data_IF_628636936171
#
_entry.id   IF_628636936171
#
_cell.length_a   1.000
_cell.length_b   1.000
_cell.length_c   1.000
_cell.angle_alpha   90.00
_cell.angle_beta   90.00
_cell.angle_gamma   90.00
#
_symmetry.space_group_name_H-M   'P 1'
#
loop_
_entity.id
_entity.type
_entity.pdbx_description
1 polymer ?
#
# COMPACT_ATOMS: atom_id res chain seq x y z
N UNK A 1 3.96 47.44 18.57
CA UNK A 1 3.52 46.96 17.03
C UNK A 1 4.72 45.74 16.69
N UNK A 2 4.39 44.94 17.23
CA UNK A 2 5.59 43.54 17.13
C UNK A 2 5.10 42.38 17.58
N UNK A 3 3.74 42.31 17.29
CA UNK A 3 3.09 40.71 17.50
C UNK A 3 2.59 40.06 17.06
N UNK A 4 2.21 40.84 15.46
CA UNK A 4 1.77 39.88 14.40
C UNK A 4 2.30 38.77 13.79
N UNK A 5 3.90 39.15 13.70
CA UNK A 5 4.63 38.53 13.05
C UNK A 5 5.10 37.27 13.88
N UNK A 6 4.65 36.67 14.81
CA UNK A 6 5.06 35.32 15.44
C UNK A 6 4.17 34.82 15.37
N UNK A 7 2.75 35.17 15.64
CA UNK A 7 1.55 34.30 15.39
C UNK A 7 1.53 33.71 14.29
N UNK A 8 1.93 34.23 12.90
CA UNK A 8 1.48 33.79 11.56
C UNK A 8 2.22 32.59 11.40
N UNK A 9 3.75 32.73 11.67
CA UNK A 9 4.72 31.83 11.62
C UNK A 9 4.59 30.56 12.54
N UNK A 10 4.03 30.84 13.63
CA UNK A 10 3.52 29.23 14.44
C UNK A 10 2.18 28.21 13.73
N UNK A 11 1.29 29.33 13.36
CA UNK A 11 0.47 29.12 12.69
C UNK A 11 0.21 28.20 11.14
N UNK A 12 1.39 28.35 10.67
CA UNK A 12 2.38 27.85 9.54
C UNK A 12 2.66 26.31 9.61
N UNK A 13 3.40 26.28 10.58
CA UNK A 13 4.01 24.79 10.60
C UNK A 13 3.29 23.76 11.57
N UNK A 14 2.57 24.56 12.40
CA UNK A 14 1.34 23.06 12.92
C UNK A 14 0.63 21.87 12.82
N UNK A 15 0.78 21.51 11.60
CA UNK A 15 0.22 20.85 10.88
C UNK A 15 0.41 19.89 10.22
N UNK A 16 1.82 19.89 9.48
CA UNK A 16 2.74 19.37 8.68
C UNK A 16 3.41 18.55 9.32
N UNK A 17 3.99 18.75 10.40
CA UNK A 17 4.67 17.60 10.86
C UNK A 17 3.83 16.50 11.57
N UNK A 18 2.37 16.91 12.17
CA UNK A 18 1.24 15.95 12.35
C UNK A 18 0.64 15.13 10.62
N UNK A 19 0.60 15.69 9.59
CA UNK A 19 0.68 14.98 8.54
C UNK A 19 1.56 14.07 8.55
N UNK A 20 2.52 14.47 8.63
CA UNK A 20 3.99 13.39 8.39
C UNK A 20 3.30 12.26 9.47
N UNK A 21 3.47 12.31 10.40
CA UNK A 21 3.65 11.21 11.34
C UNK A 21 2.20 10.58 11.00
N UNK A 22 1.18 11.32 10.79
CA UNK A 22 -0.18 10.44 10.47
C UNK A 22 0.08 9.65 9.32
N UNK A 23 0.90 9.80 8.14
CA UNK A 23 1.42 9.14 7.07
C UNK A 23 2.05 8.22 7.92
N UNK A 24 2.92 8.50 8.54
CA UNK A 24 3.87 7.17 9.03
C UNK A 24 3.22 6.51 9.82
N UNK A 25 2.26 6.61 10.62
CA UNK A 25 1.42 5.55 11.52
C UNK A 25 -0.18 4.81 10.30
N UNK A 26 -0.34 5.84 9.34
CA UNK A 26 -1.29 4.89 8.26
C UNK A 26 -0.93 3.81 7.64
N UNK A 27 0.29 4.24 7.24
CA UNK A 27 1.15 3.06 6.22
C UNK A 27 1.26 1.89 6.87
N UNK A 28 1.67 1.11 7.89
CA UNK A 28 1.81 0.51 8.24
C UNK A 28 0.27 -0.33 9.03
N UNK A 29 -0.37 1.01 9.68
CA UNK A 29 -1.78 0.32 9.80
C UNK A 29 -2.46 -0.10 9.19
N UNK A 30 -3.04 0.34 8.18
CA UNK A 30 -3.91 -0.01 6.79
C UNK A 30 -3.08 -1.24 5.70
N UNK A 31 -2.02 -1.27 5.56
CA UNK A 31 -1.38 -2.60 5.28
C UNK A 31 -1.45 -3.62 6.61
N UNK A 32 -0.68 -3.90 7.47
CA UNK A 32 -0.87 -4.90 8.39
C UNK A 32 -1.98 -5.27 9.43
N UNK A 33 -1.91 -4.02 10.28
CA UNK A 33 -2.63 -4.02 11.41
C UNK A 33 -4.21 -4.39 10.58
N UNK A 34 -4.76 -3.74 9.58
CA UNK A 34 -6.08 -4.44 8.96
C UNK A 34 -5.66 -6.26 8.08
N UNK A 35 -4.94 -6.76 8.25
CA UNK A 35 -4.43 -7.84 7.68
C UNK A 35 -4.53 -8.61 8.22
N UNK A 36 -4.46 -8.39 9.88
CA UNK A 36 -4.55 -8.87 11.47
C UNK A 36 -5.51 -10.70 11.16
N UNK A 37 -5.84 -10.89 10.07
CA UNK A 37 -6.25 -12.09 10.04
C UNK A 37 -5.61 -13.68 9.87
N UNK A 38 -4.43 -13.08 8.95
CA UNK A 38 -3.72 -13.58 8.35
C UNK A 38 -2.11 -13.39 9.38
N UNK A 39 -1.88 -12.26 9.61
CA UNK A 39 -0.72 -12.45 10.83
C UNK A 39 -1.21 -12.32 12.02
N UNK A 40 -0.02 -13.04 12.66
CA UNK A 40 -0.38 -13.27 14.21
C UNK A 40 -0.62 -11.87 15.23
N UNK A 41 -1.22 -11.83 16.39
CA UNK A 41 -0.82 -10.68 17.02
C UNK A 41 0.64 -10.30 17.38
N UNK A 42 1.50 -11.26 16.83
CA UNK A 42 2.90 -10.68 16.87
C UNK A 42 2.95 -9.29 15.84
N UNK A 43 2.17 -8.86 14.89
CA UNK A 43 2.24 -8.10 14.46
C UNK A 43 2.21 -6.54 14.48
N UNK A 44 1.44 -6.71 16.02
CA UNK A 44 1.46 -5.45 16.96
C UNK A 44 2.48 -5.22 17.74
N UNK A 45 3.59 -6.41 17.75
CA UNK A 45 4.69 -6.00 18.63
C UNK A 45 6.21 -6.03 17.46
N UNK A 46 5.80 -6.22 16.37
CA UNK A 46 6.57 -5.92 14.82
C UNK A 46 6.30 -4.55 14.69
N UNK A 47 5.65 -3.85 14.80
CA UNK A 47 4.58 -2.71 14.84
C UNK A 47 5.85 -1.59 15.22
N UNK A 48 6.59 -1.55 16.26
CA UNK A 48 8.41 -0.19 15.47
C UNK A 48 9.17 -0.83 14.38
N UNK A 49 9.23 -2.08 14.01
CA UNK A 49 10.02 -2.55 13.25
C UNK A 49 9.45 -1.76 11.64
N UNK A 50 8.18 -2.09 11.54
CA UNK A 50 7.60 -1.52 10.13
C UNK A 50 7.11 -0.32 9.86
N UNK A 51 7.42 0.41 10.77
CA UNK A 51 7.43 2.00 10.97
C UNK A 51 8.41 2.48 10.24
N UNK A 52 9.66 2.46 10.39
CA UNK A 52 10.67 2.60 9.20
C UNK A 52 10.58 2.34 7.95
N UNK A 53 10.22 1.10 7.04
CA UNK A 53 9.92 0.58 6.08
C UNK A 53 8.55 1.02 5.38
N UNK A 54 7.58 1.20 6.13
CA UNK A 54 6.35 1.04 5.49
C UNK A 54 6.01 2.91 5.82
N UNK A 55 5.98 3.27 7.09
CA UNK A 55 6.08 4.87 7.17
C UNK A 55 7.37 5.42 6.86
N UNK A 56 8.09 5.25 6.76
CA UNK A 56 9.27 6.29 6.44
C UNK A 56 9.25 6.10 4.41
N UNK A 57 9.15 4.59 4.18
CA UNK A 57 9.31 4.77 2.54
C UNK A 57 8.00 5.44 1.90
N UNK A 58 6.83 5.16 2.24
CA UNK A 58 5.77 5.69 1.65
C UNK A 58 5.80 8.08 2.19
N UNK A 59 5.92 7.97 3.38
CA UNK A 59 6.33 9.41 3.88
C UNK A 59 7.51 10.16 2.26
N UNK A 60 8.47 8.97 2.18
CA UNK A 60 9.29 9.95 1.35
C UNK A 60 9.16 9.44 -0.22
N UNK A 61 8.00 8.92 -0.63
CA UNK A 61 7.80 8.60 -1.88
C UNK A 61 6.69 9.66 -2.07
N UNK A 62 5.63 9.84 -1.16
CA UNK A 62 4.82 11.11 -1.47
C UNK A 62 5.57 12.42 -1.44
N UNK A 63 6.42 12.53 -0.38
CA UNK A 63 7.33 13.90 -0.62
C UNK A 63 8.36 13.98 -1.71
N UNK A 64 8.77 13.62 -2.74
CA UNK A 64 9.24 12.97 -3.61
C UNK A 64 8.46 13.76 -5.21
N UNK A 65 7.34 12.79 -4.87
CA UNK A 65 6.10 13.39 -5.82
C UNK A 65 6.26 14.53 -5.65
N UNK A 66 5.40 15.00 -4.44
CA UNK A 66 4.80 16.74 -4.46
C UNK A 66 5.66 17.53 -4.62
N UNK A 67 6.97 17.26 -4.23
CA UNK A 67 8.36 17.94 -4.42
C UNK A 67 8.40 18.37 -6.24
N UNK A 68 8.02 17.38 -6.76
CA UNK A 68 8.58 17.53 -8.65
C UNK A 68 7.14 17.87 -9.11
N UNK A 69 6.29 18.16 -8.24
CA UNK A 69 4.89 18.37 -8.97
C UNK A 69 4.16 17.28 -9.67
N UNK A 70 4.32 15.90 -9.59
CA UNK A 70 4.30 14.66 -10.42
C UNK A 70 2.73 14.54 -9.74
N UNK A 71 2.07 13.64 -10.15
CA UNK A 71 1.11 13.04 -10.34
C UNK A 71 1.11 11.90 -9.18
N UNK A 72 -0.87 11.36 -9.42
CA UNK A 72 -0.76 9.77 -8.94
C UNK A 72 0.43 8.90 -9.96
N UNK A 73 0.18 8.88 -11.20
CA UNK A 73 1.16 7.87 -11.58
C UNK A 73 2.60 7.28 -11.43
N UNK A 74 3.08 8.83 -11.10
CA UNK A 74 4.45 8.94 -10.24
C UNK A 74 4.43 8.19 -9.05
N UNK A 75 3.31 8.16 -7.99
CA UNK A 75 2.83 7.81 -6.37
C UNK A 75 3.01 6.17 -6.97
N UNK A 76 2.43 5.72 -7.84
CA UNK A 76 2.83 4.40 -8.21
C UNK A 76 3.64 3.37 -8.72
N UNK A 77 4.32 4.44 -9.39
CA UNK A 77 6.30 4.03 -10.05
C UNK A 77 6.86 3.77 -8.91
N UNK A 78 6.71 4.99 -8.25
CA UNK A 78 7.76 4.95 -6.57
C UNK A 78 7.05 3.98 -5.57
N UNK A 79 5.95 3.49 -5.91
CA UNK A 79 5.25 2.16 -4.48
C UNK A 79 5.65 1.14 -5.33
N UNK A 80 5.60 0.80 -6.71
CA UNK A 80 6.56 -0.17 -7.58
C UNK A 80 7.68 -0.33 -6.71
N UNK A 81 8.69 0.69 -6.82
CA UNK A 81 10.33 1.24 -6.53
C UNK A 81 10.54 0.63 -5.06
N UNK A 82 9.12 1.08 -4.17
CA UNK A 82 9.15 0.89 -2.87
C UNK A 82 9.39 -0.85 -2.54
N UNK A 83 8.39 -1.19 -3.04
CA UNK A 83 7.92 -2.77 -3.28
C UNK A 83 9.22 -3.72 -4.20
N UNK A 84 10.20 -3.11 -4.59
CA UNK A 84 11.58 -4.08 -5.07
C UNK A 84 12.28 -3.87 -4.16
N UNK A 85 12.17 -2.89 -3.34
CA UNK A 85 13.37 -2.28 -2.28
C UNK A 85 12.74 -2.95 -1.03
N UNK A 86 11.07 -3.33 -0.63
CA UNK A 86 10.98 -3.89 1.17
C UNK A 86 10.95 -5.15 0.13
N UNK A 87 10.46 -6.17 -0.26
CA UNK A 87 10.55 -7.62 -0.77
C UNK A 87 11.87 -7.83 -1.39
N UNK A 88 12.35 -6.88 -2.54
CA UNK A 88 13.59 -7.46 -3.29
C UNK A 88 14.40 -7.74 -2.79
N UNK A 89 14.90 -6.28 -1.79
CA UNK A 89 16.20 -6.01 -1.02
C UNK A 89 16.12 -6.19 -0.14
N UNK A 90 14.79 -6.26 0.78
CA UNK A 90 15.20 -6.31 2.41
C UNK A 90 14.54 -7.94 2.39
N UNK A 91 13.51 -8.37 2.46
CA UNK A 91 12.89 -10.03 2.48
C UNK A 91 13.19 -10.50 1.65
N UNK A 92 14.21 -10.11 0.71
CA UNK A 92 14.76 -11.11 -0.29
C UNK A 92 13.50 -11.86 -0.70
N UNK A 93 12.40 -12.18 -0.11
CA UNK A 93 10.93 -13.17 -0.93
C UNK A 93 10.75 -13.21 -2.68
N UNK A 94 11.39 -12.28 -3.08
CA UNK A 94 11.68 -12.66 -4.53
C UNK A 94 12.20 -13.73 -5.12
N UNK A 95 13.25 -13.67 -4.63
CA UNK A 95 14.27 -15.31 -5.20
C UNK A 95 14.68 -16.09 -4.06
N UNK A 96 13.51 -16.16 -2.61
CA UNK A 96 14.34 -17.05 -1.77
C UNK A 96 13.65 -18.07 -1.76
N UNK A 97 13.87 -19.30 -1.58
CA UNK A 97 13.10 -20.73 -2.01
C UNK A 97 12.54 -20.84 -0.66
N UNK A 98 12.46 -20.55 0.62
CA UNK A 98 11.96 -21.07 1.59
C UNK A 98 11.03 -19.87 2.14
N UNK A 99 11.27 -18.64 2.57
CA UNK A 99 10.48 -17.43 2.78
C UNK A 99 9.16 -17.24 2.71
N UNK A 100 8.32 -17.38 3.44
CA UNK A 100 6.91 -17.38 3.44
C UNK A 100 6.04 -18.34 2.79
N UNK A 101 6.92 -19.73 2.39
CA UNK A 101 6.92 -20.27 1.41
C UNK A 101 6.42 -19.66 0.06
N UNK A 102 6.95 -19.01 -0.38
CA UNK A 102 6.43 -17.92 -1.43
C UNK A 102 7.00 -18.88 -3.07
N UNK A 103 7.86 -20.08 -2.76
CA UNK A 103 8.28 -20.50 -3.68
C UNK A 103 7.19 -21.74 -4.14
N UNK A 104 6.12 -22.26 -3.53
CA UNK A 104 5.37 -23.00 -3.50
C UNK A 104 3.83 -22.47 -4.31
N UNK A 105 4.11 -21.07 -4.10
CA UNK A 105 2.86 -20.52 -5.19
C UNK A 105 3.23 -19.69 -6.04
N UNK A 106 4.06 -20.64 -7.19
CA UNK A 106 4.88 -20.42 -8.54
C UNK A 106 6.09 -19.72 -8.34
N UNK A 107 7.29 -20.64 -9.46
CA UNK A 107 8.43 -19.41 -9.74
C UNK A 107 8.27 -19.39 -11.43
N UNK A 108 8.74 -18.46 -11.93
CA UNK A 108 9.12 -18.11 -13.22
C UNK A 108 10.90 -17.76 -13.22
N UNK A 109 11.21 -18.65 -14.02
CA UNK A 109 12.81 -17.77 -14.25
C UNK A 109 13.10 -17.80 -12.54
N UNK A 110 12.83 -18.58 -11.70
CA UNK A 110 13.64 -18.49 -10.04
C UNK A 110 13.27 -17.37 -9.65
N UNK A 111 11.96 -17.18 -9.98
CA UNK A 111 11.43 -15.50 -9.38
C UNK A 111 10.17 -16.10 -8.76
N UNK A 112 9.59 -15.60 -6.90
CA UNK A 112 8.02 -15.88 -6.56
C UNK A 112 7.68 -14.96 -7.34
N UNK A 113 6.98 -15.05 -8.52
CA UNK A 113 6.37 -13.89 -9.49
C UNK A 113 4.86 -13.88 -8.86
N UNK A 114 4.22 -15.20 -8.46
CA UNK A 114 2.84 -15.28 -7.84
C UNK A 114 2.69 -14.45 -6.59
N UNK A 115 3.44 -14.50 -5.69
CA UNK A 115 3.89 -14.09 -4.32
C UNK A 115 3.87 -12.18 -4.65
N UNK A 116 5.09 -12.31 -5.70
CA UNK A 116 5.51 -10.82 -5.81
C UNK A 116 4.56 -9.77 -6.19
N UNK A 117 3.87 -10.61 -7.16
CA UNK A 117 2.54 -10.11 -7.47
C UNK A 117 0.94 -9.33 -6.93
N UNK A 118 1.35 -10.49 -5.89
CA UNK A 118 0.00 -10.43 -4.68
C UNK A 118 0.64 -9.31 -3.49
N UNK A 119 1.91 -9.52 -3.22
CA UNK A 119 2.49 -8.37 -2.48
C UNK A 119 2.33 -6.48 -3.30
N UNK A 120 2.88 -6.88 -4.68
CA UNK A 120 2.55 -5.48 -5.04
C UNK A 120 1.58 -4.76 -5.09
N UNK A 121 0.41 -5.47 -6.05
CA UNK A 121 -1.05 -5.31 -5.37
C UNK A 121 -1.34 -4.62 -4.29
N UNK A 122 -1.46 -5.40 -3.35
CA UNK A 122 -1.26 -4.82 -1.68
C UNK A 122 -0.70 -4.07 -1.23
N UNK A 123 0.20 -3.74 -1.61
CA UNK A 123 1.25 -2.44 -0.86
C UNK A 123 1.22 -1.38 -1.68
N UNK A 124 1.00 -1.44 -3.16
CA UNK A 124 0.56 -0.53 -3.52
C UNK A 124 -0.77 0.11 -3.05
N UNK A 125 -1.75 -0.61 -3.10
CA UNK A 125 -3.14 0.15 -2.26
C UNK A 125 -3.39 0.34 -1.45
N UNK A 126 -3.00 -0.67 -0.04
CA UNK A 126 -3.15 -0.19 0.84
C UNK A 126 -1.86 -0.13 2.08
N UNK A 127 -0.63 0.17 1.17
CA UNK A 127 0.51 0.78 2.03
C UNK A 127 0.45 2.01 1.31
N UNK A 128 0.44 2.09 0.21
CA UNK A 128 0.76 3.18 -0.22
C UNK A 128 -0.23 4.38 -0.79
N UNK A 129 -1.25 3.79 -1.54
CA UNK A 129 -2.41 4.70 -1.93
C UNK A 129 -3.40 5.54 -1.18
N UNK A 130 -3.93 4.69 -0.37
CA UNK A 130 -4.87 4.47 0.76
C UNK A 130 -4.24 5.40 1.50
N UNK A 131 -3.33 5.06 2.81
CA UNK A 131 -2.67 5.81 3.62
C UNK A 131 -2.35 7.38 3.28
N UNK A 132 -2.09 7.66 1.85
CA UNK A 132 -1.34 8.79 1.61
C UNK A 132 -2.74 9.63 1.17
N UNK A 133 -3.99 9.08 0.55
CA UNK A 133 -5.04 9.32 0.41
C UNK A 133 -5.50 9.78 1.92
N UNK A 134 -6.06 9.18 2.81
CA UNK A 134 -6.93 9.61 3.97
C UNK A 134 -5.65 10.69 4.52
N UNK A 135 -4.33 10.76 4.65
CA UNK A 135 -3.76 11.85 5.10
C UNK A 135 -4.09 13.13 5.07
N UNK A 136 -4.28 12.79 3.19
CA UNK A 136 -4.63 14.35 2.23
C UNK A 136 -5.95 14.74 3.06
N UNK A 137 -6.93 14.06 2.72
CA UNK A 137 -8.06 14.21 3.57
C UNK A 137 -8.47 14.39 4.26
N UNK A 138 -7.67 14.28 5.70
CA UNK A 138 -7.06 14.54 7.22
C UNK A 138 -6.60 16.23 7.05
N UNK A 139 -5.92 15.92 6.43
CA UNK A 139 -5.14 17.40 6.29
C UNK A 139 -4.90 17.91 5.04
N UNK A 140 -6.15 18.68 4.30
CA UNK A 140 -6.49 19.25 3.35
C UNK A 140 -5.48 20.04 2.82
N UNK A 141 -5.27 20.93 3.40
CA UNK A 141 -4.39 22.42 3.91
C UNK A 141 -3.12 21.95 3.36
N UNK A 142 -2.37 20.78 3.64
CA UNK A 142 -1.57 20.45 3.30
C UNK A 142 -1.05 19.07 2.35
N UNK A 143 -2.26 18.72 1.45
CA UNK A 143 -2.60 17.51 0.92
C UNK A 143 -1.49 17.62 -0.66
N UNK A 144 -1.33 18.81 -1.28
CA UNK A 144 -0.44 19.07 -1.63
C UNK A 144 0.76 19.96 -1.98
N UNK A 145 1.24 19.71 -0.71
CA UNK A 145 2.51 20.35 -0.25
C UNK A 145 3.48 19.78 0.69
N UNK A 146 4.50 19.82 0.12
CA UNK A 146 5.77 19.12 0.94
C UNK A 146 5.73 19.33 2.72
N UNK A 147 5.58 18.10 3.88
CA UNK A 147 5.54 18.40 5.11
C UNK A 147 6.64 18.12 5.70
N UNK A 148 8.10 17.86 5.11
CA UNK A 148 9.09 18.29 5.27
C UNK A 148 10.00 19.37 4.64
N UNK A 149 11.26 19.48 5.74
CA UNK A 149 12.23 20.53 5.39
C UNK A 149 13.18 19.63 3.95
N UNK A 150 13.91 20.13 3.70
CA UNK A 150 15.54 19.27 2.91
C UNK A 150 16.21 18.01 3.52
N UNK A 151 16.49 18.42 5.20
CA UNK A 151 16.78 18.22 6.04
C UNK A 151 15.99 16.42 6.46
N UNK A 152 14.96 16.96 6.75
CA UNK A 152 13.62 15.86 7.31
C UNK A 152 13.37 14.83 5.84
N UNK A 153 13.21 15.45 4.66
CA UNK A 153 13.72 14.40 3.74
C UNK A 153 14.98 13.32 3.73
N UNK A 154 16.11 13.66 3.65
CA UNK A 154 16.97 12.79 4.36
C UNK A 154 16.94 11.97 5.39
N UNK A 155 16.44 12.25 6.19
CA UNK A 155 16.15 11.65 7.59
C UNK A 155 15.13 10.74 7.50
N UNK A 156 14.13 11.25 6.35
CA UNK A 156 13.43 9.81 5.83
C UNK A 156 13.66 9.15 5.43
N UNK A 157 14.65 9.51 4.10
CA UNK A 157 15.23 8.76 3.15
C UNK A 157 16.37 7.41 4.00
N UNK A 158 16.99 7.72 5.10
CA UNK A 158 17.84 7.20 5.94
C UNK A 158 16.93 6.45 6.75
N UNK A 159 15.91 6.53 7.62
CA UNK A 159 14.73 5.65 8.16
C UNK A 159 14.52 4.93 7.17
N UNK A 160 14.28 4.84 5.90
CA UNK A 160 13.67 4.06 5.11
C UNK A 160 14.87 2.75 4.72
N UNK A 161 15.49 3.64 4.51
CA UNK A 161 17.11 2.47 4.18
C UNK A 161 17.22 1.34 5.74
N UNK A 162 17.46 2.09 6.77
CA UNK A 162 17.50 1.36 8.11
C UNK A 162 16.13 0.64 7.93
N UNK A 163 15.14 0.74 7.54
CA UNK A 163 13.85 -0.31 7.39
C UNK A 163 14.03 -1.18 6.30
N UNK A 164 14.72 -1.01 5.65
CA UNK A 164 15.19 -2.55 4.53
C UNK A 164 16.01 -2.99 4.89
N UNK A 165 17.15 -2.75 5.71
CA UNK A 165 18.31 -3.32 6.23
C UNK A 165 17.80 -4.25 7.45
N UNK A 166 16.99 -3.44 8.32
CA UNK A 166 16.25 -4.20 9.47
C UNK A 166 15.06 -5.52 8.75
N UNK A 167 14.31 -4.89 7.49
CA UNK A 167 13.62 -6.01 7.48
C UNK A 167 14.67 -7.41 6.82
N UNK A 168 15.80 -7.32 6.44
CA UNK A 168 17.06 -8.15 5.96
C UNK A 168 17.28 -8.86 7.51
N UNK A 169 17.76 -8.03 8.47
CA UNK A 169 18.37 -8.65 9.18
C UNK A 169 17.41 -9.04 10.72
N UNK A 170 16.30 -8.91 10.81
CA UNK A 170 15.30 -9.05 11.88
C UNK A 170 13.63 -10.20 11.08
N UNK A 171 13.97 -10.14 10.14
CA UNK A 171 12.61 -10.63 9.39
C UNK A 171 13.57 -12.11 8.16
N UNK A 172 14.21 -11.44 7.75
CA UNK A 172 14.67 -12.38 6.89
C UNK A 172 15.72 -13.35 7.18
N UNK A 173 16.31 -13.31 7.55
CA UNK A 173 17.56 -14.62 8.24
C UNK A 173 16.94 -15.46 9.53
N UNK A 174 15.52 -14.95 10.24
CA UNK A 174 14.62 -15.64 10.84
C UNK A 174 14.11 -16.89 9.92
N UNK A 175 13.42 -16.33 8.98
CA UNK A 175 12.31 -16.77 8.11
C UNK A 175 13.21 -17.67 6.94
N UNK A 176 14.03 -17.16 6.32
CA UNK A 176 15.21 -17.95 5.65
C UNK A 176 16.80 -17.82 5.82
N UNK A 177 17.05 -18.68 7.23
CA UNK A 177 18.24 -17.91 7.38
C UNK A 177 19.55 -18.86 6.82
N UNK A 178 20.48 -17.84 6.07
CA UNK A 178 21.75 -17.81 5.27
C UNK A 178 21.31 -17.82 4.03
N UNK A 179 20.02 -17.92 3.71
CA UNK A 179 19.97 -17.39 2.17
C UNK A 179 20.00 -15.87 2.13
N UNK A 180 21.31 -15.73 0.31
CA UNK A 180 21.13 -14.18 0.35
C UNK A 180 20.94 -14.39 -1.14
N UNK A 181 20.20 -13.19 -1.52
CA UNK A 181 19.81 -12.93 -3.02
C UNK A 181 21.16 -12.72 -3.94
N UNK A 182 21.40 -13.40 -4.87
CA UNK A 182 22.65 -13.52 -6.00
C UNK A 182 22.67 -12.14 -6.12
N UNK A 183 24.41 -11.29 -6.24
CA UNK A 183 24.65 -10.07 -6.19
C UNK A 183 24.27 -9.98 -7.50
N UNK A 184 23.85 -10.56 -8.88
CA UNK A 184 23.67 -9.91 -9.91
C UNK A 184 22.19 -9.70 -10.15
N UNK A 185 21.63 -10.40 -9.57
CA UNK A 185 19.99 -9.93 -9.15
C UNK A 185 19.63 -8.50 -8.17
N UNK A 186 20.47 -8.55 -6.92
CA UNK A 186 20.38 -7.27 -6.69
C UNK A 186 21.18 -6.06 -7.18
N UNK A 187 21.96 -6.22 -8.01
CA UNK A 187 22.53 -4.89 -9.18
C UNK A 187 21.86 -4.52 -10.00
N UNK A 188 20.85 -5.78 -10.39
CA UNK A 188 19.79 -5.74 -11.35
C UNK A 188 18.52 -4.48 -10.50
N UNK A 189 18.24 -5.23 -9.31
CA UNK A 189 17.08 -4.71 -8.69
C UNK A 189 17.54 -3.09 -8.49
N UNK A 190 18.44 -2.73 -8.03
CA UNK A 190 18.84 -1.33 -7.57
C UNK A 190 18.56 -0.31 -8.91
N UNK A 191 19.17 -1.02 -10.03
CA UNK A 191 19.15 -0.48 -11.43
C UNK A 191 18.21 -0.11 -11.69
N UNK A 192 16.97 -1.13 -11.39
CA UNK A 192 15.31 -0.97 -11.61
C UNK A 192 14.59 0.15 -10.89
N UNK A 193 14.96 -0.12 -9.46
CA UNK A 193 14.42 0.95 -8.60
C UNK A 193 15.01 2.40 -9.05
N UNK A 194 16.78 2.17 -9.49
CA UNK A 194 16.90 3.78 -9.88
C UNK A 194 15.95 4.16 -11.42
N UNK A 195 15.67 3.14 -12.48
CA UNK A 195 15.20 3.59 -13.59
C UNK A 195 13.95 4.27 -13.33
N UNK A 196 13.10 3.13 -12.24
CA UNK A 196 11.82 3.55 -11.87
C UNK A 196 11.53 5.04 -11.21
N UNK A 197 12.53 5.30 -10.19
CA UNK A 197 12.62 6.63 -9.69
C UNK A 197 13.34 7.66 -10.44
N UNK A 198 13.70 7.79 -12.36
CA UNK A 198 14.07 8.43 -13.19
C UNK A 198 12.44 8.69 -13.47
N UNK A 199 11.82 7.23 -14.09
CA UNK A 199 10.41 7.58 -14.94
C UNK A 199 9.84 8.28 -13.86
N UNK A 200 9.49 8.35 -12.85
CA UNK A 200 8.13 8.93 -11.45
C UNK A 200 8.77 10.61 -11.80
N UNK A 201 9.96 10.38 -11.23
CA UNK A 201 10.46 11.64 -10.77
C UNK A 201 10.96 12.88 -12.28
N UNK A 202 10.99 12.59 -13.02
CA UNK A 202 11.89 13.44 -14.07
C UNK A 202 11.10 13.25 -15.66
N UNK A 203 10.19 11.62 -15.69
CA UNK A 203 9.75 11.74 -16.96
C UNK A 203 8.37 12.11 -16.97
N UNK A 204 7.63 11.31 -16.03
CA UNK A 204 6.41 11.66 -15.79
C UNK A 204 5.58 12.71 -15.64
N UNK A 205 6.42 13.80 -14.81
CA UNK A 205 5.88 15.20 -14.45
C UNK A 205 5.98 15.97 -15.66
N UNK A 206 6.52 15.80 -16.42
CA UNK A 206 6.79 16.38 -18.05
C UNK A 206 5.69 15.61 -18.65
N UNK A 207 5.61 14.50 -18.54
CA UNK A 207 3.88 13.75 -19.86
C UNK A 207 2.70 14.71 -19.64
N UNK A 208 1.70 14.92 -20.33
CA UNK A 208 0.53 15.20 -20.21
C UNK A 208 -0.23 13.77 -20.51
N UNK A 209 -0.72 12.96 -19.26
CA UNK A 209 -1.18 11.84 -19.59
C UNK A 209 -2.66 11.87 -19.25
N UNK A 210 -3.65 11.60 -20.35
CA UNK A 210 -4.81 12.23 -20.67
C UNK A 210 -5.73 11.36 -19.27
N UNK A 211 -6.32 12.32 -19.04
CA UNK A 211 -7.57 12.09 -18.06
C UNK A 211 -8.78 10.73 -18.66
N UNK A 212 -8.75 9.96 -18.19
CA UNK A 212 -10.30 9.08 -18.61
C UNK A 212 -11.12 9.94 -18.81
N UNK A 213 -12.24 9.34 -19.97
CA UNK A 213 -13.51 10.06 -19.85
C UNK A 213 -14.46 9.97 -18.74
N UNK A 214 -14.75 10.93 -18.13
CA UNK A 214 -15.41 10.69 -16.86
C UNK A 214 -16.49 10.04 -17.35
N UNK A 215 -17.54 9.29 -16.31
CA UNK A 215 -18.70 8.53 -16.45
C UNK A 215 -20.04 9.56 -16.17
N UNK A 216 -21.22 9.21 -17.39
CA UNK A 216 -22.38 10.08 -17.56
C UNK A 216 -22.94 9.61 -16.21
N UNK A 217 -22.84 9.27 -15.13
CA UNK A 217 -23.25 8.91 -13.80
C UNK A 217 -22.69 8.18 -12.81
N UNK A 218 -22.20 9.27 -11.99
CA UNK A 218 -21.40 8.35 -10.62
C UNK A 218 -22.51 7.05 -9.85
N UNK A 219 -21.97 6.06 -9.47
CA UNK A 219 -22.55 4.91 -9.11
C UNK A 219 -22.69 5.72 -7.14
N UNK A 220 -23.77 4.95 -6.93
CA UNK A 220 -24.16 5.25 -5.34
C UNK A 220 -22.93 5.10 -4.44
N UNK A 221 -22.81 5.77 -3.21
CA UNK A 221 -21.41 5.79 -2.69
C UNK A 221 -21.40 4.22 -1.94
N UNK A 222 -22.69 3.50 -1.63
CA UNK A 222 -22.08 2.21 -1.07
C UNK A 222 -21.87 1.13 -2.54
N UNK A 223 -22.50 1.05 -3.54
CA UNK A 223 -21.80 0.79 -4.73
C UNK A 223 -20.71 0.61 -4.74
N UNK A 224 -20.09 1.89 -4.86
CA UNK A 224 -18.85 2.27 -4.86
C UNK A 224 -17.79 1.50 -3.97
N UNK A 225 -18.42 1.42 -2.54
CA UNK A 225 -17.69 0.75 -1.60
C UNK A 225 -17.87 -0.59 -1.83
N UNK A 226 -19.04 -1.46 -2.56
CA UNK A 226 -18.71 -2.85 -2.80
C UNK A 226 -18.52 -3.05 -3.69
N UNK A 227 -17.86 -2.98 -4.81
CA UNK A 227 -17.10 -2.83 -5.86
C UNK A 227 -15.71 -2.49 -5.25
N UNK A 228 -14.77 -1.79 -4.29
CA UNK A 228 -13.93 -1.51 -3.97
C UNK A 228 -13.79 -2.60 -3.06
N UNK A 229 -14.30 -3.29 -2.68
CA UNK A 229 -14.33 -4.25 -1.84
C UNK A 229 -14.05 -5.95 -2.63
N UNK A 230 -14.79 -5.87 -3.08
CA UNK A 230 -14.97 -6.88 -4.43
C UNK A 230 -13.34 -6.95 -5.01
N UNK A 231 -12.60 -5.94 -5.18
CA UNK A 231 -11.53 -5.82 -5.96
C UNK A 231 -10.40 -7.11 -5.61
N UNK A 232 -9.80 -6.41 -3.69
CA UNK A 232 -9.18 -7.26 -3.31
C UNK A 232 -9.19 -8.49 -3.15
N UNK A 233 -10.79 -8.71 -2.73
CA UNK A 233 -10.92 -10.14 -2.40
C UNK A 233 -11.04 -10.83 -3.87
N UNK A 234 -11.66 -10.58 -4.97
CA UNK A 234 -11.02 -10.93 -5.98
C UNK A 234 -9.42 -11.58 -6.58
N UNK A 235 -8.64 -10.33 -6.61
CA UNK A 235 -7.31 -10.37 -6.39
C UNK A 235 -6.65 -11.10 -5.97
N UNK A 236 -6.35 -10.90 -4.67
CA UNK A 236 -6.10 -11.61 -3.21
C UNK A 236 -6.32 -13.22 -3.53
N UNK A 237 -7.84 -13.52 -3.96
CA UNK A 237 -8.37 -15.28 -3.80
C UNK A 237 -7.87 -15.55 -5.39
N UNK A 238 -7.17 -15.07 -6.33
CA UNK A 238 -6.11 -15.47 -7.32
C UNK A 238 -4.67 -15.78 -7.41
N UNK A 239 -4.57 -15.48 -6.03
CA UNK A 239 -3.48 -15.19 -6.07
C UNK A 239 -2.47 -15.97 -4.69
N UNK A 240 -3.38 -15.85 -3.53
CA UNK A 240 -2.92 -16.15 -2.24
C UNK A 240 -3.59 -18.02 -2.19
N UNK A 241 -2.71 -18.51 -1.75
CA UNK A 241 -3.46 -19.69 -1.18
C UNK A 241 -4.36 -19.81 0.00
N UNK A 242 -5.33 -20.20 -0.04
CA UNK A 242 -6.42 -19.89 0.55
C UNK A 242 -6.43 -21.77 0.97
N UNK A 243 -6.15 -22.65 0.18
CA UNK A 243 -5.82 -23.79 1.21
C UNK A 243 -4.86 -24.73 0.03
N UNK A 244 -4.39 -25.06 0.87
CA UNK A 244 -3.19 -25.90 0.15
C UNK A 244 -2.01 -26.27 1.68
N UNK A 245 -2.45 -27.85 2.36
CA UNK A 245 -0.98 -27.89 2.31
C UNK A 245 0.36 -28.64 1.76
N UNK A 246 0.26 -28.58 0.74
CA UNK A 246 1.17 -28.55 -0.64
C UNK A 246 1.89 -26.89 -1.30
N UNK A 247 1.17 -25.34 -0.41
CA UNK A 247 1.40 -24.14 -0.89
C UNK A 247 1.23 -23.69 -2.16
N UNK A 248 0.65 -24.14 -3.11
CA UNK A 248 0.20 -23.93 -4.39
C UNK A 248 -0.88 -23.10 -4.39
N UNK A 249 -1.41 -21.86 -5.16
CA UNK A 249 -2.41 -21.19 -5.40
C UNK A 249 -3.68 -21.51 -5.63
N UNK A 250 -4.90 -21.66 -5.42
CA UNK A 250 -5.71 -22.17 -5.44
C UNK A 250 -6.54 -22.39 -7.10
N UNK A 251 -5.78 -22.41 -7.71
CA UNK A 251 -5.95 -22.14 -9.19
C UNK A 251 -4.80 -22.26 -10.19
N UNK A 252 -4.26 -23.12 -10.90
CA UNK A 252 -2.69 -23.09 -11.95
C UNK A 252 -2.02 -24.22 -10.92
N UNK A 253 -1.34 -24.67 -12.21
CA UNK A 253 -0.21 -25.17 -11.72
C UNK A 253 0.68 -25.11 -13.11
N UNK A 254 1.99 -25.19 -12.86
CA UNK A 254 3.23 -25.06 -14.04
C UNK A 254 2.40 -23.84 -14.99
N UNK A 255 2.46 -24.16 -15.81
CA UNK A 255 2.23 -23.08 -17.06
C UNK A 255 0.84 -22.50 -16.80
N UNK A 256 -0.47 -23.17 -16.16
CA UNK A 256 -1.54 -22.84 -16.06
C UNK A 256 -1.37 -21.49 -14.90
N UNK A 257 -0.44 -21.14 -14.51
CA UNK A 257 0.07 -19.76 -13.22
C UNK A 257 -0.32 -18.88 -13.94
N UNK A 258 -0.17 -18.75 -14.99
CA UNK A 258 -0.13 -17.18 -15.89
C UNK A 258 -1.63 -16.75 -16.14
N UNK A 259 -2.68 -17.79 -16.02
CA UNK A 259 -4.35 -17.74 -16.14
C UNK A 259 -4.57 -16.47 -15.30
N UNK A 260 -4.39 -16.98 -13.38
CA UNK A 260 -4.61 -16.23 -12.53
C UNK A 260 -4.17 -14.70 -12.05
N UNK A 261 -2.78 -14.74 -12.52
CA UNK A 261 -1.68 -13.76 -12.51
C UNK A 261 -2.30 -13.16 -13.56
N UNK A 262 -2.49 -12.97 -14.40
CA UNK A 262 -3.20 -12.31 -16.08
C UNK A 262 -4.56 -11.77 -15.69
N UNK A 263 -5.70 -12.32 -15.12
CA UNK A 263 -6.49 -12.29 -14.75
C UNK A 263 -6.59 -11.28 -13.23
N UNK A 264 -5.84 -11.32 -12.34
CA UNK A 264 -5.37 -10.73 -11.24
C UNK A 264 -4.98 -9.04 -11.52
N UNK A 265 -3.70 -8.99 -12.16
CA UNK A 265 -3.54 -7.99 -13.13
C UNK A 265 -4.66 -7.13 -13.91
N UNK A 266 -5.58 -7.69 -14.60
CA UNK A 266 -6.50 -7.26 -15.43
C UNK A 266 -7.34 -6.86 -14.49
N UNK A 267 -7.69 -7.35 -12.79
CA UNK A 267 -8.75 -7.04 -11.87
C UNK A 267 -7.67 -5.52 -11.66
N UNK A 268 -6.64 -5.69 -11.44
CA UNK A 268 -6.15 -4.31 -10.53
C UNK A 268 -5.95 -3.20 -11.57
N UNK A 269 -6.11 -2.98 -13.04
CA UNK A 269 -5.91 -2.38 -14.11
C UNK A 269 -7.23 -2.00 -14.14
N UNK A 270 -8.39 -2.65 -14.16
CA UNK A 270 -9.92 -2.54 -14.37
C UNK A 270 -10.25 -1.52 -12.95
N UNK A 271 -10.07 -1.86 -12.05
CA UNK A 271 -10.21 -1.58 -10.92
C UNK A 271 -9.59 0.18 -10.55
N UNK A 272 -8.62 0.08 -10.94
CA UNK A 272 -7.58 1.15 -11.05
C UNK A 272 -8.17 2.76 -12.30
N UNK A 273 -8.71 1.71 -13.51
CA UNK A 273 -9.30 2.21 -14.58
C UNK A 273 -10.59 3.26 -13.75
N UNK A 274 -11.64 2.05 -13.37
CA UNK A 274 -13.20 2.74 -13.46
C UNK A 274 -12.63 3.70 -11.43
N UNK A 275 -11.93 3.70 -11.03
CA UNK A 275 -11.40 4.54 -9.84
C UNK A 275 -11.26 6.15 -10.63
N UNK A 276 -10.25 5.60 -11.81
CA UNK A 276 -10.09 6.61 -12.35
C UNK A 276 -10.89 7.82 -12.82
N UNK A 277 -11.90 7.09 -13.39
CA UNK A 277 -13.01 7.29 -14.67
C UNK A 277 -14.16 8.43 -13.20
N UNK A 278 -13.89 7.71 -12.13
CA UNK A 278 -15.18 7.99 -11.16
C UNK A 278 -14.45 9.44 -10.65
N UNK A 279 -13.31 9.49 -10.63
CA UNK A 279 -12.33 10.60 -10.10
C UNK A 279 -12.45 11.88 -10.87
N UNK A 280 -12.70 11.49 -12.03
CA UNK A 280 -12.58 12.75 -13.17
C UNK A 280 -13.69 13.36 -13.23
N UNK A 281 -14.76 12.41 -12.47
CA UNK A 281 -16.73 12.82 -12.87
C UNK A 281 -16.70 14.05 -11.55
N UNK A 282 -17.35 15.08 -12.47
CA UNK A 282 -17.07 16.39 -11.58
C UNK A 282 -18.11 16.45 -10.06
N UNK A 283 -18.82 15.84 -10.22
CA UNK A 283 -20.08 15.02 -8.97
C UNK A 283 -19.12 14.14 -8.15
N UNK A 284 -18.06 13.96 -8.13
CA UNK A 284 -17.03 12.89 -7.03
C UNK A 284 -16.85 14.00 -6.33
N UNK A 285 -17.34 13.57 -5.03
CA UNK A 285 -17.36 14.25 -3.27
C UNK A 285 -16.21 12.97 -2.38
N UNK A 286 -15.43 13.90 -1.56
CA UNK A 286 -15.24 13.50 -0.11
C UNK A 286 -15.52 11.92 0.14
N UNK A 287 -17.23 11.80 -0.20
CA UNK A 287 -17.96 11.07 0.68
C UNK A 287 -18.01 9.49 -0.34
N UNK A 288 -17.47 10.06 -1.47
CA UNK A 288 -17.30 8.68 -2.60
C UNK A 288 -16.02 7.84 -2.39
N UNK A 289 -14.89 8.80 -1.99
CA UNK A 289 -13.46 8.50 -1.75
C UNK A 289 -13.80 7.31 -0.26
N UNK A 290 -14.27 8.07 0.30
CA UNK A 290 -14.19 7.94 1.71
C UNK A 290 -14.94 5.90 2.24
N UNK A 291 -16.31 6.08 0.61
CA UNK A 291 -16.82 4.66 0.36
C UNK A 291 -15.40 3.56 -0.33
N UNK A 292 -15.05 4.17 -1.34
CA UNK A 292 -14.21 3.40 -1.66
C UNK A 292 -12.79 2.85 -0.94
N UNK A 293 -12.40 3.80 -0.16
CA UNK A 293 -11.13 3.10 0.57
C UNK A 293 -11.83 2.39 1.80
N UNK A 294 -13.03 2.78 2.17
CA UNK A 294 -13.77 1.61 3.22
C UNK A 294 -14.13 0.23 2.76
N UNK A 295 -14.63 0.31 1.04
CA UNK A 295 -14.74 -0.64 1.11
C UNK A 295 -13.44 -1.72 0.64
N UNK A 296 -12.62 -1.00 -0.24
CA UNK A 296 -11.30 -1.72 -0.11
C UNK A 296 -10.49 -2.27 1.13
N UNK A 297 -10.61 -1.46 2.24
CA UNK A 297 -10.29 -1.63 3.33
C UNK A 297 -11.06 -2.94 4.01
N UNK A 298 -12.22 -2.88 4.11
CA UNK A 298 -12.77 -4.14 4.81
C UNK A 298 -13.04 -5.32 3.64
N UNK A 299 -12.94 -5.45 2.31
CA UNK A 299 -12.73 -6.63 1.26
C UNK A 299 -11.40 -7.17 1.55
N UNK A 300 -10.19 -6.41 2.24
CA UNK A 300 -8.91 -6.41 2.21
C UNK A 300 -9.25 -7.36 3.41
N UNK A 301 -9.43 -6.66 4.32
CA UNK A 301 -9.77 -7.56 5.94
C UNK A 301 -10.37 -8.59 6.07
N UNK A 302 -11.76 -8.55 5.08
CA UNK A 302 -12.72 -9.97 4.96
C UNK A 302 -11.61 -11.21 4.41
N UNK A 303 -11.06 -10.48 3.18
CA UNK A 303 -10.10 -11.57 2.51
C UNK A 303 -9.15 -12.49 3.91
N UNK A 304 -8.62 -11.50 4.80
CA UNK A 304 -7.62 -11.99 5.18
C UNK A 304 -8.36 -12.79 6.66
N UNK A 305 -9.35 -12.42 7.26
CA UNK A 305 -10.34 -12.74 8.12
C UNK A 305 -10.60 -14.46 7.66
N UNK A 306 -11.04 -14.48 6.13
CA UNK A 306 -11.33 -15.92 5.56
C UNK A 306 -9.99 -17.09 5.16
N UNK A 307 -9.48 -16.15 5.24
CA UNK A 307 -7.87 -16.70 4.83
C UNK A 307 -7.53 -17.58 6.54
N UNK A 308 -7.34 -16.61 6.91
CA UNK A 308 -7.33 -17.18 8.39
C UNK A 308 -7.80 -18.34 8.82
N UNK A 309 -9.25 -18.75 9.01
CA UNK A 309 -9.90 -19.15 8.80
C UNK A 309 -9.60 -20.71 8.04
N UNK A 310 -9.77 -20.39 6.61
CA UNK A 310 -9.28 -21.68 6.29
C UNK A 310 -8.14 -22.31 6.32
N UNK A 311 -6.80 -21.64 7.18
CA UNK A 311 -6.02 -22.36 7.33
C UNK A 311 -5.34 -22.46 8.59
N UNK A 312 -7.24 -22.70 9.59
CA UNK A 312 -7.16 -23.34 11.29
C UNK A 312 -7.07 -22.25 11.81
N UNK A 313 -6.52 -21.14 11.82
CA UNK A 313 -6.83 -20.11 12.65
C UNK A 313 -8.32 -19.76 13.15
N UNK A 314 -8.76 -20.45 14.22
CA UNK A 314 -10.13 -20.70 14.72
C UNK A 314 -11.08 -19.55 15.77
N UNK A 315 -10.03 -19.17 16.34
CA UNK A 315 -10.21 -17.54 17.55
C UNK A 315 -9.71 -16.45 17.30
N UNK A 316 -8.44 -16.70 17.68
CA UNK A 316 -7.99 -15.16 17.94
C UNK A 316 -7.56 -13.95 16.70
N UNK A 317 -7.00 -14.83 15.81
CA UNK A 317 -7.15 -13.79 14.84
C UNK A 317 -8.47 -13.17 14.08
N UNK A 318 -9.27 -14.49 13.64
CA UNK A 318 -10.16 -13.79 12.97
C UNK A 318 -10.72 -12.97 13.51
N UNK A 319 -11.41 -13.06 15.42
CA UNK A 319 -11.99 -12.29 16.39
C UNK A 319 -11.27 -10.57 16.13
N UNK A 320 -10.24 -10.63 16.18
CA UNK A 320 -9.34 -9.30 15.98
C UNK A 320 -9.65 -8.68 14.75
N UNK A 321 -9.80 -9.31 13.47
CA UNK A 321 -10.09 -9.16 12.10
C UNK A 321 -10.82 -8.51 12.35
N UNK A 322 -12.51 -8.63 12.78
CA UNK A 322 -13.47 -8.46 12.40
C UNK A 322 -13.62 -7.36 13.41
N UNK A 323 -13.08 -7.06 15.01
CA UNK A 323 -13.32 -6.20 15.55
C UNK A 323 -12.27 -4.66 14.61
N UNK A 324 -11.12 -5.14 13.88
CA UNK A 324 -10.27 -3.95 13.12
C UNK A 324 -11.60 -3.32 12.24
N UNK A 325 -12.17 -4.30 11.49
CA UNK A 325 -12.62 -3.98 10.61
C UNK A 325 -14.30 -3.45 10.82
N UNK A 326 -14.53 -3.24 12.23
CA UNK A 326 -15.72 -2.62 12.92
C UNK A 326 -15.11 -0.97 13.10
N UNK A 327 -13.94 -1.10 13.66
CA UNK A 327 -13.19 0.02 14.13
C UNK A 327 -13.35 0.99 12.61
N UNK A 328 -12.50 0.27 11.68
CA UNK A 328 -11.97 1.01 10.61
C UNK A 328 -13.57 1.32 9.65
N UNK A 329 -14.69 0.59 9.54
CA UNK A 329 -15.81 1.41 9.23
C UNK A 329 -16.59 2.89 10.50
N UNK A 330 -16.31 2.15 11.47
CA UNK A 330 -16.41 3.46 12.42
C UNK A 330 -15.85 4.95 12.13
N UNK A 331 -14.40 4.62 12.53
CA UNK A 331 -13.50 5.79 12.42
C UNK A 331 -14.07 6.36 10.71
N UNK A 332 -14.08 5.65 9.56
CA UNK A 332 -14.30 6.17 8.76
C UNK A 332 -15.34 6.75 8.21
N UNK A 333 -16.82 6.59 9.01
CA UNK A 333 -17.85 7.18 9.20
C UNK A 333 -17.59 8.64 9.90
N UNK A 334 -16.72 8.34 11.30
CA UNK A 334 -16.83 9.64 11.85
C UNK A 334 -16.20 10.69 11.07
N UNK A 335 -15.29 9.96 10.03
CA UNK A 335 -14.24 11.15 9.35
C UNK A 335 -15.10 11.74 8.34
N UNK A 336 -16.03 10.74 7.53
CA UNK A 336 -17.29 11.72 6.71
C UNK A 336 -17.65 12.03 7.17
N UNK A 337 -18.67 12.33 8.24
CA UNK A 337 -19.02 12.67 9.39
C UNK A 337 -18.67 14.30 9.67
N UNK A 338 -17.43 14.05 9.97
CA UNK A 338 -16.68 15.72 10.04
C UNK A 338 -16.25 16.29 8.84
N UNK A 339 -16.12 15.76 7.58
CA UNK A 339 -15.98 16.20 6.65
C UNK A 339 -17.45 17.07 5.93
N UNK A 340 -18.05 16.29 6.02
CA UNK A 340 -19.92 16.87 6.14
C UNK A 340 -20.09 17.63 6.53
N UNK A 341 -19.74 18.03 7.71
CA UNK A 341 -20.05 19.08 8.30
C UNK A 341 -19.21 20.70 8.36
N UNK A 342 -18.14 20.60 7.55
CA UNK A 342 -17.24 21.26 7.51
C UNK A 342 -17.49 22.13 5.86
N UNK A 343 -18.44 21.41 5.02
CA UNK A 343 -18.97 22.28 3.74
C UNK A 343 -20.29 23.23 4.47
#
# INVERSE_FOLDING_TARGET
>A
MTDRAGAVVERAGTGRLKAAWTLVLLAPICAEATFTGISLPAIWLAFPLLVPIYGGGVLLARELVVRTGAKWPALLVLGLAYELAEDGLGLQALTSPHLYTAASWGRVFGFNLTYWESQLGYHLVFTVLIPVTLTGLLFKRHAGRPYLGRFGLIGTAVVFVIGVALARLAIATTEDPGYTTPWPVVAALLVIIVLLGILALLVLPRLRIPRPAPVARLPHPAALGALAALAPIVFLGLLFPLKSSAGHPAIGHGAWLAIPQLVALAVAIAAGWLVARWSATGTFTDHHRIWLIGGALVGHSLFAVASGISNGHVVLAPVLGVVVIGVTVLLLALLDRRLGRAR
#
